data_IF_932550380423
#
_entry.id   IF_932550380423
#
_cell.length_a   1.000
_cell.length_b   1.000
_cell.length_c   1.000
_cell.angle_alpha   90.00
_cell.angle_beta   90.00
_cell.angle_gamma   90.00
#
_symmetry.space_group_name_H-M   'P 1'
#
loop_
_entity.id
_entity.type
_entity.pdbx_description
1 polymer ?
#
# COMPACT_ATOMS: atom_id res chain seq x y z
N UNK A 1 -18.77 15.23 -3.92
CA UNK A 1 -18.76 13.73 -3.39
C UNK A 1 -19.43 12.94 -5.01
N UNK A 2 -20.49 13.09 -5.84
CA UNK A 2 -20.07 12.21 -6.99
C UNK A 2 -19.00 12.26 -7.44
N UNK A 3 -18.34 13.44 -8.10
CA UNK A 3 -17.21 13.56 -9.09
C UNK A 3 -16.26 12.46 -8.02
N UNK A 4 -15.21 12.27 -7.04
CA UNK A 4 -14.77 11.41 -6.08
C UNK A 4 -15.32 10.17 -6.25
N UNK A 5 -16.43 9.70 -6.25
CA UNK A 5 -16.43 8.17 -6.41
C UNK A 5 -17.08 7.80 -7.92
N UNK A 6 -16.87 8.73 -8.84
CA UNK A 6 -16.61 8.57 -10.23
C UNK A 6 -15.36 7.90 -10.65
N UNK A 7 -14.37 9.09 -9.82
CA UNK A 7 -12.98 8.06 -10.15
C UNK A 7 -12.42 7.19 -9.50
N UNK A 8 -13.13 6.85 -8.04
CA UNK A 8 -13.10 5.66 -7.93
C UNK A 8 -13.44 3.89 -8.68
N UNK A 9 -14.24 4.49 -9.11
CA UNK A 9 -15.28 3.48 -10.46
C UNK A 9 -14.35 3.53 -11.34
N UNK A 10 -13.74 4.39 -12.11
CA UNK A 10 -13.06 4.94 -13.36
C UNK A 10 -11.79 3.80 -12.93
N UNK A 11 -11.20 4.25 -12.02
CA UNK A 11 -9.96 3.25 -11.64
C UNK A 11 -10.31 1.90 -11.63
N UNK A 12 -10.82 1.36 -10.70
CA UNK A 12 -11.71 0.37 -11.04
C UNK A 12 -11.78 -0.86 -11.70
N UNK A 13 -12.37 0.18 -13.32
CA UNK A 13 -12.73 -0.07 -14.15
C UNK A 13 -11.66 -0.55 -14.75
N UNK A 14 -11.04 0.19 -14.73
CA UNK A 14 -9.06 0.47 -15.44
C UNK A 14 -8.31 -0.85 -15.21
N UNK A 15 -8.12 -0.70 -13.76
CA UNK A 15 -7.84 -2.09 -12.95
C UNK A 15 -7.86 -3.77 -13.28
N UNK A 16 -9.54 -3.56 -13.47
CA UNK A 16 -10.16 -4.64 -13.44
C UNK A 16 -10.08 -5.14 -15.69
N UNK A 17 -9.79 -4.05 -16.49
CA UNK A 17 -9.33 -4.28 -17.76
C UNK A 17 -7.98 -5.05 -17.76
N UNK A 18 -7.28 -4.39 -16.85
CA UNK A 18 -5.86 -4.76 -16.44
C UNK A 18 -5.42 -5.31 -15.71
N UNK A 19 -5.71 -6.88 -15.45
CA UNK A 19 -5.95 -7.71 -14.36
C UNK A 19 -4.97 -8.58 -14.60
N UNK A 20 -4.07 -8.51 -15.33
CA UNK A 20 -2.62 -9.07 -15.39
C UNK A 20 -1.65 -8.60 -14.37
N UNK A 21 -1.78 -6.90 -14.55
CA UNK A 21 -1.18 -6.08 -13.15
C UNK A 21 -1.38 -6.61 -11.68
N UNK A 22 -2.68 -6.89 -11.69
CA UNK A 22 -3.56 -7.25 -10.80
C UNK A 22 -2.79 -8.54 -10.04
N UNK A 23 -3.14 -9.22 -11.16
CA UNK A 23 -2.07 -10.94 -11.10
C UNK A 23 -0.72 -10.72 -10.68
N UNK A 24 0.50 -9.96 -11.09
CA UNK A 24 2.06 -9.78 -10.48
C UNK A 24 2.02 -9.25 -8.92
N UNK A 25 0.88 -8.32 -8.30
CA UNK A 25 1.08 -7.93 -6.85
C UNK A 25 0.81 -9.06 -6.41
N UNK A 26 -0.36 -10.08 -6.35
CA UNK A 26 -0.89 -10.82 -5.81
C UNK A 26 0.39 -12.03 -5.59
N UNK A 27 1.05 -12.48 -6.92
CA UNK A 27 1.65 -13.69 -7.46
C UNK A 27 3.04 -13.29 -6.63
N UNK A 28 3.49 -11.83 -6.35
CA UNK A 28 4.41 -11.43 -5.77
C UNK A 28 4.54 -11.75 -4.47
N UNK A 29 3.34 -11.26 -3.70
CA UNK A 29 3.55 -11.52 -2.24
C UNK A 29 3.17 -13.50 -1.95
N UNK A 30 2.60 -13.85 -2.85
CA UNK A 30 2.67 -15.31 -2.56
C UNK A 30 3.86 -16.02 -2.96
N UNK A 31 4.76 -15.60 -3.87
CA UNK A 31 6.46 -16.24 -3.85
C UNK A 31 7.24 -15.74 -3.09
N UNK A 32 7.38 -14.73 -2.80
CA UNK A 32 7.95 -14.48 -1.35
C UNK A 32 7.82 -15.20 -0.16
N UNK A 33 6.30 -15.52 0.10
CA UNK A 33 6.15 -16.36 1.19
C UNK A 33 6.54 -17.43 1.06
N UNK A 34 6.57 -18.07 -0.02
CA UNK A 34 6.33 -19.47 -0.22
C UNK A 34 7.95 -19.51 -0.48
N UNK A 35 8.52 -18.75 -0.81
CA UNK A 35 9.98 -19.09 -1.01
C UNK A 35 10.71 -19.33 0.68
N UNK A 36 10.45 -18.76 1.53
CA UNK A 36 10.59 -18.09 2.54
C UNK A 36 10.73 -19.99 3.61
N UNK A 37 9.31 -20.87 3.66
CA UNK A 37 9.34 -22.49 4.15
C UNK A 37 11.22 -22.90 3.01
N UNK A 38 10.70 -22.93 2.06
CA UNK A 38 11.41 -23.56 0.78
C UNK A 38 12.92 -23.61 1.14
N UNK A 39 13.23 -22.49 1.48
CA UNK A 39 14.75 -21.59 1.30
C UNK A 39 15.40 -22.26 3.18
N UNK A 40 14.66 -21.75 3.86
CA UNK A 40 15.22 -21.99 5.15
C UNK A 40 14.83 -23.89 5.40
N UNK A 41 13.58 -24.86 4.78
CA UNK A 41 13.57 -25.70 5.42
C UNK A 41 12.37 -26.18 6.47
N UNK A 42 12.01 -26.82 6.83
CA UNK A 42 10.77 -26.98 7.87
C UNK A 42 11.12 -27.04 9.46
N UNK A 43 11.87 -26.31 9.19
CA UNK A 43 12.93 -26.29 10.90
C UNK A 43 11.69 -25.08 11.49
N UNK A 44 11.04 -25.42 12.89
CA UNK A 44 10.26 -24.80 12.86
C UNK A 44 10.67 -24.01 14.29
N UNK A 45 11.86 -24.07 14.87
CA UNK A 45 12.85 -22.94 15.64
C UNK A 45 13.02 -22.00 14.81
N UNK A 46 13.28 -21.67 13.39
CA UNK A 46 13.32 -20.55 12.73
C UNK A 46 12.37 -20.17 11.96
N UNK A 47 11.15 -20.89 11.89
CA UNK A 47 10.38 -20.50 10.58
C UNK A 47 9.16 -19.87 11.53
N UNK A 48 9.20 -19.87 12.93
CA UNK A 48 8.12 -19.22 13.57
C UNK A 48 8.29 -18.19 14.07
N UNK A 49 9.20 -17.46 14.13
CA UNK A 49 9.53 -16.48 14.59
C UNK A 49 9.63 -15.01 13.27
N UNK A 50 10.01 -16.13 12.33
CA UNK A 50 9.73 -15.07 10.89
C UNK A 50 8.12 -15.05 9.86
N UNK A 51 7.16 -15.95 10.45
CA UNK A 51 5.83 -16.26 9.51
C UNK A 51 5.43 -14.57 9.78
N UNK A 52 5.20 -13.94 10.87
CA UNK A 52 4.93 -12.59 10.76
C UNK A 52 5.33 -11.55 10.00
N UNK A 53 7.04 -11.45 10.23
CA UNK A 53 7.46 -10.23 9.51
C UNK A 53 7.63 -10.41 8.04
N UNK A 54 7.46 -11.76 7.67
CA UNK A 54 7.31 -12.65 5.98
C UNK A 54 6.15 -11.66 5.55
N UNK A 55 5.47 -11.98 6.00
CA UNK A 55 3.99 -11.85 5.31
C UNK A 55 4.16 -10.06 5.67
N UNK A 56 4.48 -9.00 6.20
CA UNK A 56 4.53 -7.78 6.18
C UNK A 56 5.10 -7.55 5.46
N UNK A 57 6.67 -7.79 4.93
CA UNK A 57 7.83 -7.72 4.20
C UNK A 57 7.26 -8.04 2.85
N UNK A 58 6.13 -9.29 2.28
CA UNK A 58 5.91 -9.51 1.44
C UNK A 58 4.61 -8.22 1.07
N UNK A 59 3.87 -8.21 1.94
CA UNK A 59 2.56 -6.83 1.72
C UNK A 59 3.74 -5.86 1.06
N UNK A 60 4.19 -4.99 1.65
CA UNK A 60 4.94 -4.03 1.64
C UNK A 60 5.78 -3.76 0.27
N UNK A 61 6.26 -5.14 -0.03
CA UNK A 61 7.01 -5.24 -1.73
C UNK A 61 5.69 -5.71 -2.64
N UNK A 62 4.55 -6.01 -2.40
CA UNK A 62 3.45 -6.46 -3.04
C UNK A 62 3.12 -5.23 -3.37
N UNK A 63 2.63 -4.03 -2.44
CA UNK A 63 1.83 -2.95 -2.70
C UNK A 63 2.99 -1.93 -3.45
N UNK A 64 4.19 -2.05 -3.18
CA UNK A 64 5.34 -1.06 -3.84
C UNK A 64 5.43 -1.21 -5.21
N UNK A 65 5.13 -2.80 -5.64
CA UNK A 65 5.13 -3.21 -7.20
C UNK A 65 3.76 -2.08 -7.94
N UNK A 66 2.82 -1.54 -7.86
CA UNK A 66 1.81 -0.79 -8.37
C UNK A 66 1.80 0.29 -8.43
N UNK A 67 2.72 1.02 -7.80
CA UNK A 67 2.68 3.19 -7.83
C UNK A 67 3.68 3.40 -9.08
N UNK A 68 4.50 2.65 -9.84
CA UNK A 68 4.91 3.14 -10.71
C UNK A 68 3.90 3.66 -12.04
N UNK A 69 3.38 3.59 -11.77
CA UNK A 69 2.16 3.36 -13.20
C UNK A 69 0.50 4.61 -12.27
N UNK A 70 0.95 4.57 -10.68
CA UNK A 70 -0.32 5.10 -10.50
C UNK A 70 -0.57 6.58 -10.93
N UNK A 71 0.16 7.45 -10.96
CA UNK A 71 -0.07 8.94 -11.68
C UNK A 71 0.67 9.56 -12.67
N UNK A 72 1.54 8.08 -13.51
CA UNK A 72 2.80 8.78 -13.84
C UNK A 72 1.02 8.12 -15.86
N UNK A 73 0.46 7.16 -15.52
CA UNK A 73 -0.80 6.84 -16.51
C UNK A 73 -1.51 7.86 -17.03
N UNK A 74 -2.13 8.65 -15.65
CA UNK A 74 -2.90 9.87 -15.94
C UNK A 74 -2.38 10.76 -16.33
N UNK A 75 -1.14 11.23 -15.92
CA UNK A 75 -0.32 12.61 -16.82
C UNK A 75 -0.16 12.17 -18.13
N UNK A 76 0.26 11.04 -18.16
CA UNK A 76 0.65 10.71 -19.66
C UNK A 76 -1.00 10.63 -20.69
N UNK A 77 -1.85 10.37 -20.35
CA UNK A 77 -2.86 9.95 -20.91
C UNK A 77 -4.04 11.99 -21.04
N UNK A 78 -3.22 12.87 -19.59
CA UNK A 78 -3.77 14.38 -19.91
C UNK A 78 -4.88 13.94 -18.79
N UNK A 79 -5.42 13.04 -18.10
CA UNK A 79 -5.84 12.93 -17.33
C UNK A 79 -5.99 14.01 -16.39
N UNK A 80 -4.71 13.90 -16.03
CA UNK A 80 -4.20 14.96 -14.60
C UNK A 80 -4.58 16.46 -15.43
N UNK A 81 -4.73 16.87 -16.14
CA UNK A 81 -4.82 17.92 -16.65
C UNK A 81 -6.24 18.35 -16.33
N UNK A 82 -6.97 17.39 -16.67
CA UNK A 82 -8.78 17.51 -16.68
C UNK A 82 -9.28 17.65 -15.55
N UNK A 83 -8.47 16.84 -14.43
CA UNK A 83 -8.99 17.01 -13.29
C UNK A 83 -8.69 18.25 -12.57
N UNK A 84 -7.35 18.92 -12.61
CA UNK A 84 -6.78 20.11 -12.14
C UNK A 84 -8.02 21.34 -12.71
N UNK A 85 -8.30 21.04 -13.93
CA UNK A 85 -9.09 22.07 -14.33
C UNK A 85 -10.73 21.77 -13.73
N UNK A 86 -11.10 20.72 -13.22
CA UNK A 86 -12.49 19.72 -12.65
C UNK A 86 -12.51 20.43 -11.46
N UNK A 87 -14.07 20.09 -10.83
CA UNK A 87 -14.36 20.62 -9.18
C UNK A 87 -13.88 19.12 -8.59
N UNK A 88 -12.89 18.81 -8.77
CA UNK A 88 -12.32 17.68 -8.02
C UNK A 88 -11.06 18.34 -7.64
N UNK A 89 -10.83 18.57 -6.05
CA UNK A 89 -9.81 18.91 -5.56
C UNK A 89 -8.16 17.69 -5.47
N UNK A 90 -7.47 18.22 -5.92
CA UNK A 90 -6.50 17.04 -5.78
C UNK A 90 -6.33 16.20 -5.18
N UNK A 91 -6.36 16.58 -3.58
CA UNK A 91 -6.24 16.06 -2.67
C UNK A 91 -7.16 14.51 -2.50
N UNK A 92 -8.38 15.12 -2.95
CA UNK A 92 -9.05 14.02 -3.09
C UNK A 92 -9.32 13.04 -4.04
N UNK A 93 -8.70 13.74 -5.05
CA UNK A 93 -8.63 12.67 -6.15
C UNK A 93 -7.05 11.88 -5.77
N UNK A 94 -6.10 11.99 -5.16
CA UNK A 94 -5.17 11.26 -4.72
C UNK A 94 -5.85 10.08 -3.64
N UNK A 95 -6.26 10.64 -3.12
CA UNK A 95 -6.80 9.45 -1.85
C UNK A 95 -8.03 8.74 -2.58
N UNK A 96 -8.45 9.07 -3.72
CA UNK A 96 -9.37 8.35 -4.62
C UNK A 96 -8.31 7.44 -5.11
N UNK A 97 -7.58 7.55 -5.88
CA UNK A 97 -5.89 6.94 -6.47
C UNK A 97 -5.91 5.86 -5.50
N UNK A 98 -5.54 6.25 -3.55
CA UNK A 98 -5.36 5.33 -2.82
C UNK A 98 -6.54 4.53 -2.37
N UNK A 99 -7.56 4.86 -2.60
CA UNK A 99 -8.72 3.70 -2.14
C UNK A 99 -8.14 2.75 -3.37
N UNK A 100 -8.30 2.81 -4.75
CA UNK A 100 -8.70 2.54 -5.78
C UNK A 100 -7.42 1.60 -5.37
N UNK A 101 -6.60 1.68 -5.51
CA UNK A 101 -4.88 0.71 -5.58
C UNK A 101 -5.07 0.22 -3.72
N UNK A 102 -5.50 0.43 -2.92
CA UNK A 102 -5.74 -0.41 -1.61
C UNK A 102 -6.90 -1.74 -2.05
N UNK A 103 -7.93 -1.27 -2.52
CA UNK A 103 -8.92 -2.19 -3.18
C UNK A 103 -8.50 -3.42 -4.29
N UNK A 104 -7.53 -2.54 -4.97
CA UNK A 104 -6.84 -3.31 -6.17
C UNK A 104 -6.04 -4.25 -6.24
N UNK A 105 -4.94 -3.85 -4.81
CA UNK A 105 -3.66 -4.29 -4.45
C UNK A 105 -3.70 -5.08 -3.00
N UNK A 106 -4.03 -4.12 -2.03
CA UNK A 106 -4.16 -4.31 -0.39
C UNK A 106 -5.28 -5.40 -0.26
N UNK A 107 -6.50 -4.93 -0.78
CA UNK A 107 -7.99 -6.37 -0.08
C UNK A 107 -6.99 -7.84 -0.62
N UNK A 108 -7.18 -8.17 -2.11
CA UNK A 108 -6.93 -9.21 -2.28
C UNK A 108 -5.45 -10.25 -1.69
N UNK A 109 -4.42 -9.53 -1.33
CA UNK A 109 -3.50 -9.60 -0.30
C UNK A 109 -4.04 -10.21 1.18
N UNK A 110 -5.02 -9.18 1.70
CA UNK A 110 -5.62 -9.42 3.09
C UNK A 110 -6.61 -10.75 3.13
N UNK A 111 -7.05 -10.62 1.84
CA UNK A 111 -8.02 -11.83 1.59
C UNK A 111 -7.16 -12.95 1.82
N UNK A 112 -5.63 -12.99 0.95
CA UNK A 112 -4.96 -14.16 1.26
C UNK A 112 -4.04 -14.51 2.07
N UNK A 113 -4.22 -13.41 3.16
CA UNK A 113 -3.42 -13.55 4.54
C UNK A 113 -3.50 -14.62 5.50
N UNK A 114 -4.98 -15.26 5.66
CA UNK A 114 -5.12 -16.78 6.03
C UNK A 114 -4.32 -17.84 5.79
N UNK A 115 -4.74 -17.80 4.11
CA UNK A 115 -3.69 -19.32 3.96
C UNK A 115 -2.37 -19.01 3.50
N UNK A 116 -1.94 -17.92 3.60
CA UNK A 116 -0.32 -17.72 4.15
C UNK A 116 -0.08 -17.64 5.30
N UNK A 117 -0.79 -17.22 6.37
CA UNK A 117 -0.23 -17.84 7.33
C UNK A 117 -0.59 -18.84 7.88
N UNK A 118 -1.23 -19.74 7.38
CA UNK A 118 -1.44 -21.27 7.56
C UNK A 118 -0.14 -22.09 6.76
N UNK A 119 0.28 -21.51 5.61
CA UNK A 119 1.59 -22.03 5.06
C UNK A 119 2.65 -22.03 6.08
N UNK A 120 2.84 -20.52 7.19
CA UNK A 120 3.72 -20.23 7.65
C UNK A 120 3.60 -20.61 9.04
N UNK A 121 2.71 -21.80 8.83
CA UNK A 121 2.43 -22.34 10.38
C UNK A 121 2.14 -21.38 11.39
N UNK A 122 1.58 -20.57 11.44
CA UNK A 122 0.91 -19.62 12.21
C UNK A 122 0.07 -19.68 12.74
N UNK A 123 -0.09 -20.06 14.29
CA UNK A 123 -1.55 -20.00 15.19
C UNK A 123 -2.47 -19.36 14.61
N UNK A 124 -3.76 -20.21 14.32
CA UNK A 124 -5.00 -19.09 14.29
C UNK A 124 -5.86 -17.98 15.06
N UNK A 125 -5.19 -17.98 16.69
CA UNK A 125 -5.55 -17.50 17.53
C UNK A 125 -4.85 -16.07 17.24
N UNK A 126 -3.33 -16.36 16.29
CA UNK A 126 -2.64 -14.65 16.15
C UNK A 126 -3.18 -14.41 14.96
N UNK A 127 -4.18 -15.24 14.03
CA UNK A 127 -4.78 -14.74 12.90
C UNK A 127 -5.89 -13.30 13.35
N UNK A 128 -6.33 -13.00 14.13
CA UNK A 128 -7.42 -12.19 14.15
C UNK A 128 -6.32 -10.53 14.07
N UNK A 129 -5.24 -10.23 14.97
CA UNK A 129 -4.72 -9.53 15.43
C UNK A 129 -3.81 -9.22 13.93
N UNK A 130 -3.16 -10.15 13.60
CA UNK A 130 -2.53 -10.55 11.94
C UNK A 130 -3.33 -9.65 10.87
N UNK A 131 -4.29 -9.97 10.59
CA UNK A 131 -5.77 -9.52 10.06
C UNK A 131 -5.63 -7.81 10.12
N UNK A 132 -6.10 -7.50 10.91
CA UNK A 132 -6.56 -6.38 11.49
C UNK A 132 -5.10 -4.76 11.96
N UNK A 133 -3.70 -5.62 12.06
CA UNK A 133 -2.67 -4.76 12.07
C UNK A 133 -2.41 -4.82 10.20
N UNK A 134 -2.76 -6.15 9.41
CA UNK A 134 -1.89 -5.80 8.13
C UNK A 134 -3.52 -4.93 7.23
N UNK A 135 -4.65 -5.01 7.93
CA UNK A 135 -5.60 -3.72 7.57
C UNK A 135 -5.09 -2.98 7.21
N UNK A 136 -5.27 -2.38 8.60
CA UNK A 136 -4.35 -0.81 8.85
C UNK A 136 -3.59 -0.57 8.30
N UNK A 137 -2.20 -0.88 8.54
CA UNK A 137 -0.88 -1.05 7.68
C UNK A 137 -0.44 -0.79 6.03
N UNK A 138 -1.32 -2.00 5.39
CA UNK A 138 -1.60 -1.82 4.27
C UNK A 138 -2.41 -0.78 3.61
N UNK A 139 -3.28 -0.06 4.18
CA UNK A 139 -4.21 1.54 3.87
C UNK A 139 -2.92 2.74 4.31
N UNK A 140 -1.85 2.54 5.38
CA UNK A 140 -0.98 3.45 5.99
C UNK A 140 0.25 3.09 4.85
N UNK A 141 0.69 2.07 4.23
CA UNK A 141 1.57 1.66 3.23
C UNK A 141 1.26 2.02 1.82
N UNK A 142 -0.02 1.94 1.51
CA UNK A 142 -0.48 2.96 0.59
C UNK A 142 -0.68 4.32 0.18
N UNK A 143 -1.16 4.90 1.28
CA UNK A 143 -1.27 6.33 1.42
C UNK A 143 0.36 6.83 1.68
N UNK A 144 1.13 6.08 2.01
CA UNK A 144 2.67 6.25 2.02
C UNK A 144 3.22 6.53 0.32
N UNK A 145 3.02 5.29 -0.80
CA UNK A 145 2.69 4.77 -1.45
C UNK A 145 2.37 6.11 -2.85
N UNK A 146 1.44 6.62 -2.33
CA UNK A 146 0.52 7.78 -3.15
C UNK A 146 1.54 8.74 -2.98
N UNK A 147 1.77 8.85 -1.71
CA UNK A 147 2.96 10.68 -1.62
C UNK A 147 4.37 10.29 -2.30
N UNK A 148 4.76 8.95 -2.32
CA UNK A 148 6.00 8.70 -3.04
C UNK A 148 6.26 8.92 -4.53
N UNK A 149 4.38 8.49 -5.18
CA UNK A 149 4.06 8.19 -6.66
C UNK A 149 3.81 10.05 -7.44
N UNK A 150 2.84 10.70 -5.82
CA UNK A 150 2.96 12.10 -6.51
C UNK A 150 4.45 12.60 -6.45
N UNK A 151 5.18 12.68 -5.74
CA UNK A 151 6.57 13.12 -5.39
C UNK A 151 7.69 12.70 -6.77
N UNK A 152 7.13 11.47 -7.37
CA UNK A 152 8.34 11.47 -8.10
C UNK A 152 7.28 11.66 -9.67
N UNK A 153 6.04 12.40 -9.99
CA UNK A 153 5.93 12.56 -10.72
C UNK A 153 6.00 14.45 -11.27
N UNK A 154 6.05 14.75 -9.47
CA UNK A 154 6.06 16.27 -9.15
C UNK A 154 7.36 16.79 -9.55
N UNK A 155 8.68 16.55 -8.67
CA UNK A 155 9.31 16.33 -9.28
C UNK A 155 10.78 15.95 -10.35
N UNK A 156 10.09 14.98 -10.78
CA UNK A 156 10.70 14.65 -12.46
C UNK A 156 11.61 14.03 -11.99
N UNK A 157 11.40 13.13 -10.73
CA UNK A 157 12.86 12.58 -10.20
C UNK A 157 12.41 10.42 -10.43
N UNK A 158 12.89 10.43 -11.29
CA UNK A 158 12.86 8.22 -11.53
C UNK A 158 12.71 7.56 -9.97
N UNK A 159 11.77 6.59 -10.34
CA UNK A 159 11.89 5.67 -9.22
C UNK A 159 12.56 5.41 -7.95
N UNK A 160 13.85 5.99 -8.43
CA UNK A 160 14.78 5.67 -7.22
C UNK A 160 14.31 6.68 -6.09
N UNK A 161 13.80 7.75 -6.23
CA UNK A 161 13.82 8.69 -4.93
C UNK A 161 12.46 8.02 -4.59
N UNK A 162 11.71 7.58 -4.96
CA UNK A 162 10.20 7.39 -4.55
C UNK A 162 10.73 6.03 -3.44
N UNK A 163 11.66 5.38 -3.84
CA UNK A 163 12.12 3.85 -2.91
C UNK A 163 12.94 4.58 -1.88
N UNK A 164 13.78 5.82 -2.26
CA UNK A 164 14.68 6.33 -1.09
C UNK A 164 13.97 6.97 0.24
N UNK A 165 12.46 7.09 -0.26
CA UNK A 165 11.68 7.90 0.74
C UNK A 165 10.96 6.96 1.58
N UNK A 166 10.06 6.08 0.99
CA UNK A 166 9.05 5.23 1.18
C UNK A 166 9.99 4.75 2.09
N UNK A 167 10.75 3.52 1.81
CA UNK A 167 11.30 2.77 2.45
C UNK A 167 11.65 3.25 4.70
N UNK A 168 12.44 4.15 4.48
CA UNK A 168 12.68 4.70 5.86
C UNK A 168 11.21 4.89 6.43
N UNK A 169 10.26 5.80 6.23
CA UNK A 169 8.79 5.63 6.40
C UNK A 169 8.27 4.71 6.41
N UNK A 170 8.40 3.73 5.50
CA UNK A 170 7.79 2.33 5.71
C UNK A 170 8.43 1.74 7.66
N UNK A 171 9.01 1.75 7.49
CA UNK A 171 9.99 1.20 8.65
C UNK A 171 8.91 1.37 10.18
N UNK A 172 8.39 2.26 10.28
CA UNK A 172 7.35 2.45 11.37
C UNK A 172 6.04 1.62 11.30
N UNK A 173 5.40 1.87 9.81
CA UNK A 173 4.37 1.13 9.84
C UNK A 173 4.82 -0.65 9.78
N UNK A 174 5.83 -1.32 9.95
CA UNK A 174 6.37 -2.52 9.56
C UNK A 174 6.86 -2.59 11.10
N UNK A 175 7.04 -2.08 11.96
CA UNK A 175 7.24 -2.23 13.42
C UNK A 175 6.51 -2.58 14.04
N UNK A 176 5.45 -1.17 13.63
CA UNK A 176 4.13 -1.11 14.89
C UNK A 176 3.12 -2.03 14.39
N UNK A 177 3.03 -2.62 12.97
CA UNK A 177 2.57 -3.47 12.18
C UNK A 177 2.76 -5.01 12.97
N UNK A 178 3.91 -5.86 12.98
CA UNK A 178 4.56 -6.84 13.29
C UNK A 178 4.62 -6.82 14.34
N UNK A 179 4.87 -5.82 15.77
CA UNK A 179 4.43 -5.85 16.67
C UNK A 179 3.42 -6.05 17.24
N UNK A 180 2.25 -5.17 16.39
CA UNK A 180 0.85 -5.76 16.71
C UNK A 180 0.11 -6.98 15.83
N UNK A 181 0.78 -7.62 14.88
CA UNK A 181 0.31 -8.58 14.75
C UNK A 181 0.84 -10.41 15.78
N UNK A 182 2.01 -10.37 16.44
CA UNK A 182 2.14 -10.91 17.41
C UNK A 182 1.94 -10.91 18.89
N UNK A 183 0.74 -9.93 19.45
CA UNK A 183 -0.11 -9.43 20.37
C UNK A 183 -0.28 -10.78 21.10
N UNK A 184 0.01 -11.93 21.84
CA UNK A 184 -0.73 -12.50 22.50
C UNK A 184 -2.04 -12.42 23.18
N UNK A 185 -2.14 -10.98 23.67
CA UNK A 185 -3.09 -10.72 24.87
C UNK A 185 -4.30 -10.39 24.42
N UNK A 186 -4.34 -10.27 23.12
CA UNK A 186 -5.64 -10.32 21.74
C UNK A 186 -5.46 -8.85 21.19
N UNK A 187 -6.58 -8.39 20.53
CA UNK A 187 -6.46 -7.63 19.37
C UNK A 187 -5.90 -6.37 19.59
N UNK A 188 -6.82 -5.45 20.60
CA UNK A 188 -6.05 -4.11 21.00
C UNK A 188 -4.40 -3.85 21.59
N UNK A 189 -3.78 -3.38 21.22
CA UNK A 189 -2.26 -3.03 21.97
C UNK A 189 -1.39 -2.17 21.81
N UNK A 190 -0.72 -1.86 22.47
CA UNK A 190 -0.61 -0.52 22.18
C UNK A 190 0.37 -0.26 20.68
N UNK A 191 0.89 -1.15 20.17
CA UNK A 191 1.60 -1.36 19.37
C UNK A 191 0.67 -0.88 17.99
N UNK A 192 -0.82 -1.77 18.20
CA UNK A 192 -1.49 -1.33 17.17
C UNK A 192 -2.50 0.06 17.13
N UNK A 193 -2.34 0.81 18.31
CA UNK A 193 -2.55 2.41 18.67
C UNK A 193 -1.79 3.17 17.60
N UNK A 194 -0.69 2.73 18.19
CA UNK A 194 0.83 3.24 17.70
C UNK A 194 0.63 3.27 15.69
N UNK A 195 -0.15 1.85 15.28
CA UNK A 195 -0.03 1.85 13.91
C UNK A 195 -1.52 3.09 13.33
N UNK A 196 -2.05 2.77 13.94
CA UNK A 196 -3.45 3.42 13.76
C UNK A 196 -2.96 4.82 14.02
N UNK A 197 -2.39 5.59 15.04
CA UNK A 197 -1.79 6.85 15.16
C UNK A 197 -0.98 7.13 13.84
N UNK A 198 -0.32 6.36 13.66
CA UNK A 198 0.33 6.75 11.86
C UNK A 198 -0.43 6.58 10.77
N UNK A 199 -1.20 5.10 10.49
CA UNK A 199 -2.31 5.39 10.06
C UNK A 199 -3.11 7.01 9.40
N UNK A 200 -3.85 7.23 11.01
CA UNK A 200 -4.59 8.49 10.72
C UNK A 200 -3.77 9.68 10.37
N UNK A 201 -2.09 9.84 11.14
CA UNK A 201 -1.09 11.25 10.71
C UNK A 201 -1.13 10.98 8.93
N UNK A 202 -1.09 9.84 8.12
CA UNK A 202 -0.58 9.64 6.48
C UNK A 202 -2.00 10.12 5.71
N UNK A 203 -3.15 9.50 6.25
CA UNK A 203 -4.66 10.06 6.27
C UNK A 203 -4.88 10.90 5.69
N UNK A 204 -4.48 12.38 7.25
CA UNK A 204 -4.16 13.66 6.62
C UNK A 204 -3.08 14.30 6.35
N UNK A 205 -2.23 13.94 6.08
CA UNK A 205 -1.08 14.41 5.17
C UNK A 205 -1.17 13.93 4.19
N UNK A 206 -1.30 12.56 3.42
CA UNK A 206 -1.24 11.91 2.25
C UNK A 206 -1.78 12.93 1.00
N UNK A 207 -2.72 13.48 1.62
CA UNK A 207 -3.86 14.08 0.60
C UNK A 207 -3.07 15.71 0.11
N UNK A 208 -2.59 16.32 1.02
CA UNK A 208 -1.59 17.64 1.00
C UNK A 208 -1.17 17.00 0.53
N UNK A 209 -0.08 16.23 0.68
CA UNK A 209 1.20 16.39 0.28
C UNK A 209 1.21 15.93 -1.66
N UNK A 210 0.86 14.99 -1.63
CA UNK A 210 0.07 14.54 -2.65
C UNK A 210 -0.15 15.80 -3.88
N UNK A 211 -1.03 16.39 -3.29
CA UNK A 211 -1.69 17.70 -4.27
C UNK A 211 -0.86 18.54 -4.49
N UNK A 212 0.30 18.96 -3.60
CA UNK A 212 1.16 19.94 -3.88
C UNK A 212 1.93 19.60 -4.56
N UNK A 213 2.47 17.95 -4.33
CA UNK A 213 3.75 17.52 -5.57
C UNK A 213 2.48 17.25 -7.02
N UNK A 214 1.47 17.74 -7.06
CA UNK A 214 0.88 16.98 -8.74
C UNK A 214 0.74 18.55 -8.91
N UNK A 215 0.51 19.67 -8.25
CA UNK A 215 0.56 20.92 -9.00
C UNK A 215 1.60 21.66 -9.16
N UNK A 216 3.11 21.08 -8.60
CA UNK A 216 4.27 21.85 -8.94
C UNK A 216 4.51 20.89 -10.25
N UNK A 217 3.96 19.76 -10.56
CA UNK A 217 4.54 19.01 -11.82
C UNK A 217 3.89 19.87 -12.99
N UNK A 218 2.49 20.34 -12.70
CA UNK A 218 1.63 20.80 -13.59
C UNK A 218 2.53 22.22 -14.29
N UNK A 219 2.89 23.21 -13.21
CA UNK A 219 3.49 24.71 -13.02
C UNK A 219 4.70 24.26 -14.05
N UNK A 220 5.41 23.54 -14.01
CA UNK A 220 7.01 23.39 -14.91
C UNK A 220 6.56 22.76 -16.19
N UNK A 221 5.31 22.30 -16.61
CA UNK A 221 5.27 21.44 -17.84
C UNK A 221 4.82 22.36 -18.64
N UNK A 222 4.36 24.08 -18.30
CA UNK A 222 3.89 25.15 -19.12
C UNK A 222 3.68 24.75 -20.54
N UNK A 223 2.08 24.26 -19.96
CA UNK A 223 0.81 25.13 -20.92
C UNK A 223 0.04 26.16 -20.01
#
# INVERSE_FOLDING_TARGET
MKPFFAQIERDLLIAWQNRQDLGVMLVFFVIIIALFPLAIGANATVLDPLGVPVIWIAALLAILAGFDRLFAQDVRDGWLDQIALSKLDLGWYALAKAISHWLTAGLPLLIMTPLMAMMLNIPPQQWPPLLIALLIGSMGLTLLGVIGAALAEGARRGTALMALLILPLAVPLLIFGTLASQNERGIISPHLMLLGAVFVLLLALAPLVAASALEIGETETGL
#
